data_IF_111483492758
#
_entry.id   IF_111483492758
#
_cell.length_a   1.000
_cell.length_b   1.000
_cell.length_c   1.000
_cell.angle_alpha   90.00
_cell.angle_beta   90.00
_cell.angle_gamma   90.00
#
_symmetry.space_group_name_H-M   'P 1'
#
loop_
_entity.id
_entity.type
_entity.pdbx_description
1 polymer ?
#
# COMPACT_ATOMS: atom_id res chain seq x y z
N UNK A 1 22.59 39.08 33.30
CA UNK A 1 22.38 38.58 31.66
C UNK A 1 23.33 37.59 31.41
N UNK A 2 23.14 36.27 32.67
CA UNK A 2 23.84 34.85 31.85
C UNK A 2 22.94 33.71 32.26
N UNK A 3 21.70 34.25 32.68
CA UNK A 3 20.67 32.84 33.03
C UNK A 3 19.65 33.03 31.39
N UNK A 4 19.65 34.53 30.65
CA UNK A 4 18.56 34.19 29.59
C UNK A 4 18.91 32.97 28.44
N UNK A 5 20.34 32.79 27.91
CA UNK A 5 20.72 31.67 27.78
C UNK A 5 20.33 30.50 27.31
N UNK A 6 20.31 30.12 28.38
CA UNK A 6 19.76 28.38 28.68
C UNK A 6 18.44 28.06 28.62
N UNK A 7 17.11 28.86 28.44
CA UNK A 7 16.00 28.74 28.40
C UNK A 7 15.52 28.50 26.52
N UNK A 8 16.50 28.88 25.39
CA UNK A 8 16.19 28.76 24.27
C UNK A 8 16.69 27.25 23.73
N UNK A 9 17.55 26.50 24.47
CA UNK A 9 18.33 25.45 24.09
C UNK A 9 17.13 23.97 23.97
N UNK A 10 16.05 24.47 24.95
CA UNK A 10 15.11 23.50 25.10
C UNK A 10 13.92 23.47 24.70
N UNK A 11 13.71 23.95 23.24
CA UNK A 11 12.63 23.70 22.72
C UNK A 11 12.88 22.81 21.34
N UNK A 12 14.26 22.39 21.43
CA UNK A 12 14.83 21.91 19.77
C UNK A 12 14.50 20.91 20.32
N UNK A 13 13.43 20.00 21.03
CA UNK A 13 13.19 18.38 20.49
C UNK A 13 11.71 18.50 20.59
N UNK A 14 11.06 19.25 19.20
CA UNK A 14 10.01 18.46 19.13
C UNK A 14 10.29 17.65 18.18
N UNK A 15 10.44 16.11 18.59
CA UNK A 15 10.05 14.77 18.29
C UNK A 15 9.02 14.59 16.82
N UNK A 16 9.72 15.10 15.53
CA UNK A 16 8.91 15.50 14.87
C UNK A 16 8.60 13.91 14.39
N UNK A 17 7.21 13.70 14.90
CA UNK A 17 6.15 12.22 14.83
C UNK A 17 6.64 12.03 13.29
N UNK A 18 7.59 11.36 12.70
CA UNK A 18 7.71 10.52 11.42
C UNK A 18 6.43 10.07 10.80
N UNK A 19 5.65 10.66 9.93
CA UNK A 19 4.45 9.75 9.96
C UNK A 19 4.46 8.43 9.86
N UNK A 20 4.01 7.82 11.01
CA UNK A 20 4.53 6.08 10.47
C UNK A 20 3.12 5.24 10.12
N UNK A 21 3.81 4.95 8.68
CA UNK A 21 2.91 4.10 7.90
C UNK A 21 3.03 3.00 8.90
N UNK A 22 1.96 1.95 8.40
CA UNK A 22 1.43 0.47 9.06
C UNK A 22 2.00 0.72 10.53
N UNK A 23 1.34 1.45 11.34
CA UNK A 23 1.36 1.08 12.81
C UNK A 23 0.90 -0.26 13.09
N UNK A 24 1.56 -0.76 14.27
CA UNK A 24 1.67 -1.81 15.20
C UNK A 24 -0.28 -2.14 14.98
N UNK A 25 -1.04 -2.59 14.46
CA UNK A 25 -2.29 -3.48 14.78
C UNK A 25 -3.23 -2.99 13.27
N UNK A 26 -2.20 -1.76 12.63
CA UNK A 26 -2.74 -2.01 11.04
C UNK A 26 -3.42 -2.95 10.75
N UNK A 27 -4.78 -2.83 9.71
CA UNK A 27 -5.01 -3.84 8.91
C UNK A 27 -5.60 -3.54 7.46
N UNK A 28 -5.44 -4.21 6.33
CA UNK A 28 -5.79 -4.29 4.90
C UNK A 28 -6.78 -5.57 4.50
N UNK A 29 -7.45 -4.99 4.33
CA UNK A 29 -8.32 -6.53 3.40
C UNK A 29 -8.41 -5.89 2.10
N UNK A 30 -7.81 -6.95 1.75
CA UNK A 30 -7.94 -7.22 0.34
C UNK A 30 -8.93 -8.41 -1.05
N UNK A 31 -10.09 -7.61 -1.48
CA UNK A 31 -10.65 -8.71 -2.55
C UNK A 31 -9.41 -9.82 -3.16
N UNK A 32 -10.41 -11.17 -3.74
CA UNK A 32 -9.52 -11.93 -4.64
C UNK A 32 -10.84 -12.19 -5.35
N UNK A 33 -11.30 -11.37 -6.62
CA UNK A 33 -12.43 -11.55 -7.40
C UNK A 33 -11.11 -12.35 -9.11
N UNK A 34 -12.21 -13.23 -9.47
CA UNK A 34 -13.34 -13.95 -9.69
C UNK A 34 -12.87 -15.35 -9.95
N UNK A 35 -13.72 -16.77 -9.21
CA UNK A 35 -13.53 -17.65 -9.70
C UNK A 35 -13.87 -18.67 -8.39
N UNK A 36 -14.06 -18.64 -7.86
CA UNK A 36 -14.26 -19.39 -6.66
C UNK A 36 -13.35 -20.01 -6.10
N UNK A 37 -12.65 -20.47 -4.59
CA UNK A 37 -13.73 -20.26 -3.49
C UNK A 37 -13.44 -18.53 -3.00
N UNK A 38 -14.17 -17.51 -2.15
CA UNK A 38 -14.15 -16.43 -1.81
C UNK A 38 -12.74 -16.51 -0.75
N UNK A 39 -12.13 -15.64 -1.51
CA UNK A 39 -11.13 -15.37 -0.90
C UNK A 39 -10.53 -14.51 -0.03
N UNK A 40 -9.85 -13.59 0.91
CA UNK A 40 -9.43 -12.46 1.25
C UNK A 40 -8.40 -12.46 1.72
N UNK A 41 -7.61 -11.20 1.09
CA UNK A 41 -6.27 -11.53 1.69
C UNK A 41 -5.81 -10.33 2.64
N UNK A 42 -5.73 -10.55 4.00
CA UNK A 42 -5.52 -10.26 5.26
C UNK A 42 -3.95 -9.38 5.39
N UNK A 43 -3.67 -8.26 5.15
CA UNK A 43 -1.71 -8.14 5.78
C UNK A 43 -2.14 -6.95 7.13
N UNK A 44 -1.80 -7.72 8.12
CA UNK A 44 -1.80 -6.63 9.71
C UNK A 44 0.00 -6.50 9.54
N UNK A 45 -0.27 -5.26 10.39
CA UNK A 45 1.28 -4.94 10.60
C UNK A 45 0.62 -5.46 12.39
N UNK A 46 1.97 -6.26 12.76
CA UNK A 46 1.88 -7.48 14.02
C UNK A 46 2.49 -6.92 15.32
N UNK A 47 3.87 -6.52 14.68
CA UNK A 47 4.79 -6.12 15.75
C UNK A 47 5.84 -5.25 15.44
N UNK A 48 6.29 -4.33 16.14
CA UNK A 48 7.77 -3.99 16.10
C UNK A 48 9.15 -5.46 15.76
N UNK A 49 9.76 -5.23 15.16
CA UNK A 49 10.95 -5.82 14.87
C UNK A 49 12.37 -5.02 14.41
N UNK A 50 13.56 -5.89 14.58
CA UNK A 50 14.82 -5.30 13.74
C UNK A 50 15.08 -6.31 12.72
N UNK A 51 15.35 -5.83 11.85
CA UNK A 51 15.73 -6.42 10.41
C UNK A 51 17.07 -6.15 10.19
N UNK A 52 18.16 -6.42 9.05
CA UNK A 52 19.44 -5.66 8.86
C UNK A 52 19.52 -4.03 9.48
N UNK A 53 19.24 -4.18 11.08
CA UNK A 53 19.88 -3.05 11.74
C UNK A 53 18.59 -1.81 11.85
N UNK A 54 18.05 -2.34 11.17
CA UNK A 54 16.78 -1.35 11.11
C UNK A 54 15.64 -1.56 11.53
N UNK A 55 14.51 -0.26 12.64
CA UNK A 55 13.47 -1.23 12.75
C UNK A 55 12.05 -1.39 11.85
N UNK A 56 11.97 -2.19 12.09
CA UNK A 56 10.81 -2.77 11.17
C UNK A 56 9.11 -3.09 11.79
N UNK A 57 8.22 -2.61 10.99
CA UNK A 57 7.26 -2.89 11.01
C UNK A 57 7.32 -5.06 10.64
N UNK A 58 6.87 -5.40 11.49
CA UNK A 58 6.42 -7.23 11.15
C UNK A 58 5.01 -7.35 10.20
N UNK A 59 5.11 -7.27 9.09
CA UNK A 59 3.57 -7.79 8.36
C UNK A 59 3.30 -8.93 8.13
N UNK A 60 2.14 -9.53 8.42
CA UNK A 60 1.90 -11.06 8.05
C UNK A 60 0.76 -11.35 7.51
N UNK A 61 0.69 -11.88 6.22
CA UNK A 61 -0.27 -11.77 4.84
C UNK A 61 -0.76 -13.07 5.50
N UNK A 62 -2.02 -13.13 5.29
CA UNK A 62 -3.00 -14.22 5.39
C UNK A 62 -4.08 -14.19 4.48
N UNK A 63 -4.66 -15.27 3.99
CA UNK A 63 -5.62 -15.80 3.52
C UNK A 63 -6.78 -16.42 4.38
N UNK A 64 -7.96 -15.42 3.96
CA UNK A 64 -8.88 -15.97 4.52
C UNK A 64 -10.04 -16.56 3.70
N UNK A 65 -10.24 -17.72 3.66
CA UNK A 65 -10.82 -18.90 2.73
C UNK A 65 -12.43 -19.44 3.38
N UNK A 66 -13.40 -19.05 2.69
CA UNK A 66 -14.51 -20.46 3.13
C UNK A 66 -14.14 -21.56 2.51
N UNK A 67 -14.10 -23.11 3.46
CA UNK A 67 -13.79 -23.74 3.04
C UNK A 67 -15.29 -25.13 3.16
N UNK A 68 -15.20 -26.12 2.51
CA UNK A 68 -16.44 -27.03 2.91
C UNK A 68 -15.75 -28.62 3.02
N UNK A 69 -16.79 -28.85 4.54
CA UNK A 69 -16.42 -30.42 4.88
C UNK A 69 -16.94 -31.18 4.31
N UNK A 70 -16.14 -32.51 4.66
CA UNK A 70 -17.02 -33.80 3.69
C UNK A 70 -18.50 -33.80 3.79
N UNK A 71 -18.94 -33.24 5.41
CA UNK A 71 -20.34 -33.56 5.34
C UNK A 71 -21.17 -32.20 4.40
N UNK A 72 -20.38 -31.58 3.74
CA UNK A 72 -21.27 -30.42 3.26
C UNK A 72 -21.70 -29.14 3.64
N UNK A 73 -20.96 -28.64 5.16
CA UNK A 73 -21.20 -27.79 6.16
C UNK A 73 -19.73 -26.62 5.63
N UNK A 74 -19.76 -25.26 6.15
CA UNK A 74 -18.93 -24.13 5.48
C UNK A 74 -18.15 -24.10 6.92
N UNK A 75 -16.97 -24.31 6.71
CA UNK A 75 -16.05 -23.37 8.16
C UNK A 75 -14.95 -22.47 7.26
N UNK A 76 -14.51 -21.64 7.73
CA UNK A 76 -13.60 -20.67 7.53
C UNK A 76 -11.92 -21.27 7.94
N UNK A 77 -11.44 -21.20 6.97
CA UNK A 77 -9.66 -21.42 7.26
C UNK A 77 -9.05 -19.86 7.01
N UNK A 78 -8.25 -20.21 7.87
CA UNK A 78 -6.95 -19.04 7.82
C UNK A 78 -5.81 -19.25 7.83
N UNK A 79 -5.12 -19.10 6.71
CA UNK A 79 -3.95 -19.56 6.25
C UNK A 79 -2.92 -18.32 6.39
N UNK A 80 -1.34 -18.89 6.48
CA UNK A 80 -0.36 -18.01 6.33
C UNK A 80 0.39 -18.01 5.27
N UNK A 81 0.25 -16.94 4.54
CA UNK A 81 1.08 -16.58 3.27
C UNK A 81 2.20 -16.40 3.07
N UNK A 82 2.49 -15.46 3.86
CA UNK A 82 4.14 -14.42 4.12
C UNK A 82 4.11 -13.65 5.53
N UNK A 83 5.46 -13.58 5.67
CA UNK A 83 5.12 -12.06 6.67
C UNK A 83 6.86 -11.24 5.73
N UNK A 84 6.34 -10.12 5.81
CA UNK A 84 7.07 -8.77 5.29
C UNK A 84 7.48 -7.75 5.88
N UNK A 85 8.36 -7.53 5.93
CA UNK A 85 9.61 -6.88 6.58
C UNK A 85 9.08 -5.11 6.06
N UNK A 86 8.93 -4.01 6.87
CA UNK A 86 9.21 -2.80 6.04
C UNK A 86 9.48 -1.85 7.39
N UNK A 87 10.29 -0.73 6.64
CA UNK A 87 10.56 0.51 7.95
C UNK A 87 10.41 1.99 7.09
N UNK A 88 9.69 2.79 7.49
CA UNK A 88 9.96 4.13 6.96
C UNK A 88 11.04 4.79 7.73
N UNK A 89 11.26 5.85 6.30
CA UNK A 89 12.49 6.80 6.53
C UNK A 89 11.98 7.93 6.01
N UNK A 90 11.88 9.23 6.57
CA UNK A 90 11.55 10.08 5.91
C UNK A 90 9.96 10.47 5.28
N UNK A 91 10.47 10.52 4.23
CA UNK A 91 8.86 10.54 3.32
C UNK A 91 8.89 8.74 2.17
N UNK A 92 9.87 8.16 2.58
CA UNK A 92 9.73 7.10 1.62
C UNK A 92 10.12 5.68 3.02
N UNK A 93 8.86 4.45 2.33
CA UNK A 93 8.56 3.34 2.97
C UNK A 93 9.51 2.50 2.22
N UNK A 94 10.30 1.25 2.81
CA UNK A 94 11.39 0.16 2.01
C UNK A 94 10.60 -1.35 2.38
N UNK A 95 10.72 -1.67 1.54
CA UNK A 95 9.94 -3.62 1.96
C UNK A 95 11.46 -4.13 1.91
N UNK A 96 11.41 -5.19 2.43
CA UNK A 96 13.15 -5.65 2.75
C UNK A 96 12.67 -7.06 2.06
N UNK A 97 13.77 -7.46 0.72
CA UNK A 97 13.99 -8.35 0.21
C UNK A 97 14.94 -9.43 0.87
N UNK A 98 14.02 -10.49 1.33
CA UNK A 98 14.41 -11.62 2.19
C UNK A 98 15.57 -12.15 1.21
N UNK A 99 15.43 -12.72 -0.29
CA UNK A 99 16.81 -13.49 -0.58
C UNK A 99 17.54 -12.41 -0.85
N UNK A 100 17.75 -11.32 -1.46
CA UNK A 100 19.01 -10.75 -1.65
C UNK A 100 19.27 -10.08 -0.49
N UNK A 101 18.58 -10.09 1.06
CA UNK A 101 18.90 -9.50 2.19
C UNK A 101 18.81 -7.44 2.31
N UNK A 102 18.36 -7.19 1.38
CA UNK A 102 17.87 -5.39 1.19
C UNK A 102 16.88 -5.01 0.64
N UNK A 103 17.12 -3.58 1.57
CA UNK A 103 15.73 -2.93 1.63
C UNK A 103 15.78 -2.38 -0.09
N UNK A 104 14.27 -2.06 -0.28
CA UNK A 104 13.86 -1.47 -1.70
C UNK A 104 12.94 -0.35 -1.38
N UNK A 105 13.11 0.79 -1.98
CA UNK A 105 12.03 1.71 -1.23
C UNK A 105 10.60 1.40 -2.02
N UNK A 106 9.66 1.35 -1.61
CA UNK A 106 8.22 0.67 -1.89
C UNK A 106 7.40 1.89 -2.22
N UNK A 107 7.26 2.88 -1.40
CA UNK A 107 6.33 3.90 -1.86
C UNK A 107 7.13 5.23 -1.49
N UNK A 108 7.49 6.25 -2.10
CA UNK A 108 7.96 7.41 -2.11
C UNK A 108 6.89 8.59 -2.42
N UNK A 109 7.07 9.68 -1.65
CA UNK A 109 5.79 10.24 -1.02
C UNK A 109 6.14 11.83 -1.72
N UNK A 110 7.77 12.50 -1.97
CA UNK A 110 8.23 13.60 -2.27
C UNK A 110 8.01 13.36 -3.84
N UNK A 111 7.30 13.31 -4.67
CA UNK A 111 7.76 12.74 -6.03
C UNK A 111 6.78 14.27 -6.96
N UNK A 112 6.98 14.28 -7.95
CA UNK A 112 6.02 15.40 -8.81
C UNK A 112 5.48 14.29 -10.07
N UNK A 113 4.59 14.94 -10.80
CA UNK A 113 3.96 14.36 -12.27
C UNK A 113 4.96 14.05 -12.97
N UNK A 114 4.91 12.84 -13.70
CA UNK A 114 6.14 12.65 -14.31
C UNK A 114 7.24 12.32 -14.31
N UNK A 115 7.60 12.27 -12.48
CA UNK A 115 8.46 11.38 -12.39
C UNK A 115 8.51 9.78 -12.59
N UNK A 116 9.70 8.97 -12.73
CA UNK A 116 10.12 7.41 -13.26
C UNK A 116 10.80 6.96 -11.67
N UNK A 117 9.61 6.08 -11.38
CA UNK A 117 10.27 5.76 -9.72
C UNK A 117 10.78 4.33 -10.00
N UNK A 118 11.79 3.88 -9.39
CA UNK A 118 12.39 2.54 -9.40
C UNK A 118 12.16 2.05 -8.60
N UNK A 119 11.11 0.67 -7.49
CA UNK A 119 10.98 0.27 -6.68
C UNK A 119 11.99 -0.68 -6.56
N UNK A 120 11.90 -1.56 -7.75
CA UNK A 120 13.07 -2.42 -7.63
C UNK A 120 13.77 -2.75 -9.09
N UNK A 121 15.32 -2.32 -9.41
CA UNK A 121 15.98 -2.54 -10.57
C UNK A 121 15.61 -4.30 -10.41
N UNK A 122 15.08 -4.30 -12.13
CA UNK A 122 15.41 -5.71 -12.67
C UNK A 122 16.92 -6.25 -12.71
N UNK A 123 17.26 -7.26 -12.35
CA UNK A 123 18.58 -7.91 -12.50
C UNK A 123 18.95 -8.67 -13.55
N UNK A 124 19.66 -8.15 -14.40
CA UNK A 124 20.30 -9.21 -15.92
C UNK A 124 21.13 -10.04 -15.30
N UNK A 125 20.35 -11.06 -15.35
CA UNK A 125 21.41 -12.74 -14.85
C UNK A 125 20.74 -13.67 -13.68
N UNK A 126 19.39 -13.07 -13.06
CA UNK A 126 18.99 -14.03 -12.69
C UNK A 126 17.65 -15.09 -13.48
N UNK A 127 17.77 -16.27 -12.79
CA UNK A 127 16.61 -17.00 -13.52
C UNK A 127 15.22 -17.61 -13.00
N UNK A 128 14.90 -16.79 -11.72
CA UNK A 128 13.88 -17.04 -10.61
C UNK A 128 13.33 -15.80 -10.79
N UNK A 129 12.40 -15.50 -10.34
CA UNK A 129 11.14 -15.08 -9.85
C UNK A 129 11.52 -13.35 -8.76
N UNK A 130 12.86 -13.94 -8.28
CA UNK A 130 13.76 -13.01 -7.24
C UNK A 130 14.02 -11.25 -8.32
N UNK A 131 14.13 -11.39 -9.45
CA UNK A 131 14.53 -10.47 -9.84
C UNK A 131 14.09 -9.17 -11.62
N UNK A 132 12.50 -9.16 -11.16
CA UNK A 132 11.38 -8.39 -11.44
C UNK A 132 11.67 -7.16 -11.56
N UNK A 133 11.27 -6.73 -12.52
CA UNK A 133 11.73 -4.89 -12.48
C UNK A 133 10.63 -4.31 -11.79
N UNK A 134 10.62 -3.65 -11.00
CA UNK A 134 9.21 -2.80 -10.52
C UNK A 134 9.36 -1.00 -10.81
N UNK A 135 9.08 -0.54 -11.79
CA UNK A 135 9.06 0.49 -11.96
C UNK A 135 7.63 1.31 -12.84
N UNK A 136 7.13 2.10 -12.15
CA UNK A 136 6.15 3.36 -12.54
C UNK A 136 6.26 3.97 -12.73
N UNK A 137 5.06 5.50 -13.74
CA UNK A 137 5.40 6.74 -13.61
C UNK A 137 4.31 7.08 -13.01
N UNK A 138 4.44 8.61 -12.67
CA UNK A 138 3.83 9.38 -11.47
C UNK A 138 2.86 10.22 -12.79
N UNK A 139 1.88 9.86 -12.71
CA UNK A 139 0.59 10.59 -13.75
C UNK A 139 0.19 11.87 -13.29
N UNK A 140 -0.57 11.50 -11.86
CA UNK A 140 -0.89 12.93 -11.31
C UNK A 140 -1.34 12.69 -9.82
N UNK A 141 -1.11 13.51 -9.17
CA UNK A 141 -1.02 13.61 -7.76
C UNK A 141 -2.31 14.75 -7.23
N UNK A 142 -3.25 13.95 -6.23
CA UNK A 142 -4.05 14.53 -5.41
C UNK A 142 -4.25 14.74 -3.85
N UNK A 143 -5.22 15.41 -3.20
CA UNK A 143 -5.12 14.52 -1.89
C UNK A 143 -6.67 14.03 -1.56
N UNK A 144 -7.20 13.33 -0.55
CA UNK A 144 -8.40 12.89 -0.02
C UNK A 144 -8.11 13.08 1.44
N UNK A 145 -9.38 13.53 2.33
CA UNK A 145 -9.53 13.61 3.60
C UNK A 145 -10.10 12.38 3.93
N UNK A 146 -9.72 11.84 5.09
CA UNK A 146 -9.76 10.37 5.50
C UNK A 146 -9.58 11.09 7.39
N UNK A 147 -10.76 11.07 8.35
CA UNK A 147 -10.66 11.04 9.74
C UNK A 147 -10.06 12.32 10.07
N UNK A 148 -10.04 13.46 9.44
CA UNK A 148 -9.27 14.59 9.70
C UNK A 148 -8.12 14.55 9.11
N UNK A 149 -7.41 13.51 8.39
CA UNK A 149 -6.38 13.62 7.92
C UNK A 149 -6.16 13.81 6.25
N UNK A 150 -5.63 14.55 6.13
CA UNK A 150 -5.59 15.21 4.61
C UNK A 150 -4.07 13.92 4.21
N UNK A 151 -4.43 13.09 2.83
CA UNK A 151 -3.22 12.30 2.73
C UNK A 151 -3.04 12.79 1.11
N UNK A 152 -1.93 12.41 0.88
CA UNK A 152 -1.21 12.53 -0.78
C UNK A 152 -2.24 11.23 -1.24
N UNK A 153 -2.66 11.26 -2.36
CA UNK A 153 -3.07 10.21 -3.48
C UNK A 153 -2.00 10.64 -4.84
N UNK A 154 -1.44 9.52 -5.03
CA UNK A 154 -0.52 9.22 -5.93
C UNK A 154 -1.22 8.11 -7.34
N UNK A 155 -1.54 8.56 -8.26
CA UNK A 155 -1.97 7.86 -9.42
C UNK A 155 -0.84 7.72 -10.15
N UNK A 156 -0.74 6.35 -11.01
CA UNK A 156 0.57 5.66 -11.62
C UNK A 156 0.22 4.59 -12.19
N UNK A 157 0.67 4.78 -13.47
CA UNK A 157 0.86 3.88 -14.81
C UNK A 157 2.32 3.28 -14.93
N UNK A 158 2.30 1.49 -14.77
CA UNK A 158 3.43 0.86 -15.19
C UNK A 158 4.09 1.30 -16.62
N UNK A 159 5.51 1.43 -16.13
CA UNK A 159 6.20 1.29 -17.77
C UNK A 159 6.41 0.15 -18.16
N UNK A 160 6.72 0.30 -19.86
CA UNK A 160 6.60 -0.54 -20.82
C UNK A 160 7.46 -1.67 -20.28
N UNK A 161 9.10 -1.16 -19.36
CA UNK A 161 9.85 -2.12 -18.67
C UNK A 161 9.34 -2.93 -17.17
N UNK A 162 8.47 -2.49 -17.05
CA UNK A 162 8.50 -3.00 -15.82
C UNK A 162 7.53 -4.10 -15.66
N UNK A 163 8.18 -5.05 -14.94
CA UNK A 163 7.11 -6.83 -14.77
C UNK A 163 6.28 -6.56 -13.33
N UNK A 164 6.61 -5.73 -12.96
CA UNK A 164 5.85 -6.01 -11.49
C UNK A 164 4.89 -4.54 -10.88
N UNK A 165 3.78 -4.36 -10.81
CA UNK A 165 3.03 -3.11 -11.09
C UNK A 165 2.27 -2.61 -10.01
N UNK A 166 1.32 -1.16 -9.39
CA UNK A 166 0.27 -1.12 -8.90
C UNK A 166 -0.39 -1.14 -9.72
N UNK A 167 -0.56 -0.79 -10.95
CA UNK A 167 -1.66 -0.78 -12.11
C UNK A 167 -1.20 -1.39 -13.14
N UNK A 168 -2.19 -2.67 -13.29
CA UNK A 168 -1.88 -3.89 -14.83
C UNK A 168 -2.04 -2.85 -15.76
N UNK A 169 -1.63 -2.55 -17.20
CA UNK A 169 -1.94 -2.25 -18.56
C UNK A 169 -2.93 -2.44 -18.53
N UNK A 170 -3.64 -2.06 -19.32
CA UNK A 170 -5.06 -2.64 -20.16
C UNK A 170 -6.14 -2.86 -19.28
N UNK A 171 -6.09 -2.56 -18.26
CA UNK A 171 -7.75 -2.57 -17.30
C UNK A 171 -7.56 -1.24 -17.22
N UNK A 172 -9.39 -0.73 -17.38
CA UNK A 172 -9.58 0.94 -17.59
C UNK A 172 -9.74 1.03 -15.64
N UNK A 173 -9.33 0.18 -14.84
CA UNK A 173 -8.91 0.32 -13.52
C UNK A 173 -7.34 0.97 -13.29
N UNK A 174 -8.06 2.09 -12.62
CA UNK A 174 -6.92 3.05 -11.83
C UNK A 174 -6.49 2.86 -10.16
N UNK A 175 -5.32 2.21 -10.01
CA UNK A 175 -5.25 2.13 -8.44
C UNK A 175 -4.19 2.97 -7.64
N UNK A 176 -4.70 4.31 -7.25
CA UNK A 176 -3.49 4.78 -6.63
C UNK A 176 -2.93 4.02 -5.58
N UNK A 177 -1.67 4.88 -5.34
CA UNK A 177 -0.79 4.63 -3.62
C UNK A 177 -1.87 5.64 -2.76
N UNK A 178 -2.22 5.31 -1.75
CA UNK A 178 -2.51 6.63 -0.57
C UNK A 178 -1.51 6.31 0.34
N UNK A 179 -1.06 7.93 0.91
CA UNK A 179 -0.31 8.17 1.62
C UNK A 179 -0.89 7.39 3.10
N UNK A 180 -0.06 6.97 3.85
CA UNK A 180 0.06 6.04 5.09
C UNK A 180 -1.01 4.42 4.85
N UNK A 181 -1.51 4.64 4.00
CA UNK A 181 -2.12 3.10 3.35
C UNK A 181 -1.58 2.43 2.44
N UNK A 182 -1.18 3.14 1.41
CA UNK A 182 -0.37 2.12 0.13
C UNK A 182 -1.70 1.92 -1.02
N UNK A 183 -0.99 1.23 -1.80
CA UNK A 183 -1.31 0.79 -2.85
C UNK A 183 -2.89 0.30 -2.70
N UNK A 184 -3.76 0.70 -3.43
CA UNK A 184 -5.74 0.25 -3.18
C UNK A 184 -5.54 -0.67 -3.94
N UNK A 185 -4.69 -1.45 -4.52
CA UNK A 185 -4.55 -3.03 -5.82
C UNK A 185 -4.26 -4.18 -4.65
N UNK A 186 -2.76 -3.62 -4.06
CA UNK A 186 -2.46 -4.66 -3.14
C UNK A 186 -1.22 -4.21 -2.63
N UNK A 187 -0.67 -4.35 -1.26
CA UNK A 187 0.27 -3.26 -0.53
C UNK A 187 1.61 -3.39 -1.09
N UNK A 188 2.23 -4.67 -2.09
CA UNK A 188 3.51 -4.59 -2.45
C UNK A 188 3.47 -4.77 -3.99
N UNK A 189 2.52 -4.08 -4.38
CA UNK A 189 2.26 -4.24 -6.05
C UNK A 189 2.08 -5.55 -6.54
N UNK A 190 1.68 -5.86 -8.07
CA UNK A 190 1.24 -7.19 -8.24
C UNK A 190 2.28 -7.64 -9.81
N UNK A 191 2.25 -8.70 -10.22
CA UNK A 191 3.22 -9.11 -11.23
C UNK A 191 1.73 -8.54 -12.66
N UNK A 192 2.71 -7.97 -13.18
CA UNK A 192 1.80 -7.75 -14.51
C UNK A 192 1.58 -8.81 -15.62
N UNK A 193 2.39 -9.72 -15.54
CA UNK A 193 2.11 -10.60 -16.65
C UNK A 193 1.86 -11.84 -16.18
N UNK A 194 2.02 -12.10 -14.97
CA UNK A 194 1.66 -13.34 -14.40
C UNK A 194 0.42 -13.29 -13.14
N UNK A 195 -0.73 -13.84 -13.12
CA UNK A 195 -1.92 -14.08 -12.62
C UNK A 195 -1.89 -14.92 -11.17
N UNK A 196 -0.95 -15.33 -11.01
CA UNK A 196 -0.70 -16.12 -9.69
C UNK A 196 -1.39 -15.93 -8.30
N UNK A 197 -2.20 -14.37 -8.18
CA UNK A 197 -2.59 -14.05 -6.65
C UNK A 197 -4.26 -13.47 -7.03
N UNK A 198 -4.82 -14.71 -7.89
CA UNK A 198 -6.06 -14.66 -8.32
C UNK A 198 -6.23 -13.06 -9.04
N UNK A 199 -7.31 -13.23 -10.13
CA UNK A 199 -7.28 -12.06 -11.16
C UNK A 199 -7.83 -10.55 -10.27
N UNK A 200 -7.74 -10.45 -9.38
CA UNK A 200 -7.87 -8.64 -9.16
C UNK A 200 -8.39 -9.08 -7.27
N UNK A 201 -6.82 -8.10 -7.21
CA UNK A 201 -6.37 -7.58 -5.82
C UNK A 201 -7.22 -6.29 -5.53
N UNK A 202 -8.31 -6.43 -4.68
CA UNK A 202 -8.91 -4.80 -4.75
C UNK A 202 -9.00 -4.38 -2.89
N UNK A 203 -8.22 -3.36 -2.40
CA UNK A 203 -8.27 -2.98 -1.16
C UNK A 203 -9.77 -2.90 -1.06
N UNK A 204 -10.55 -3.51 -0.27
CA UNK A 204 -11.37 -3.60 -0.01
C UNK A 204 -11.60 -2.08 1.76
N UNK A 205 -11.07 -2.14 2.53
CA UNK A 205 -10.69 -1.63 4.16
C UNK A 205 -9.39 -1.95 4.66
N UNK A 206 -9.07 -0.43 4.71
CA UNK A 206 -8.04 -0.19 5.70
C UNK A 206 -8.85 0.22 6.96
N UNK A 207 -7.79 -0.01 8.32
CA UNK A 207 -7.90 0.40 9.62
C UNK A 207 -6.60 0.54 10.52
N UNK A 208 -6.81 1.70 11.03
CA UNK A 208 -5.58 1.64 12.25
C UNK A 208 -6.20 2.85 12.85
N UNK A 209 -5.24 2.56 13.89
CA UNK A 209 -6.18 3.68 15.06
C UNK A 209 -5.72 5.39 15.01
N UNK A 210 -5.83 6.01 14.20
CA UNK A 210 -6.63 7.31 13.44
C UNK A 210 -7.32 6.95 12.21
N UNK A 211 -7.00 6.22 11.06
CA UNK A 211 -7.29 6.09 9.32
C UNK A 211 -8.39 4.95 9.62
N UNK A 212 -9.69 5.15 9.18
CA UNK A 212 -10.67 4.41 8.19
C UNK A 212 -10.86 4.29 6.51
N UNK A 213 -10.28 3.28 5.91
CA UNK A 213 -10.83 3.63 4.82
C UNK A 213 -11.73 2.17 4.20
N UNK A 214 -12.99 2.55 3.33
CA UNK A 214 -13.42 1.85 2.88
C UNK A 214 -13.84 2.27 1.56
N UNK A 215 -13.97 1.18 0.74
CA UNK A 215 -13.85 1.60 -0.51
C UNK A 215 -15.34 1.27 -0.93
N UNK A 216 -15.80 2.51 -2.18
CA UNK A 216 -17.07 2.93 -1.84
C UNK A 216 -18.21 1.93 -2.90
N UNK A 217 -17.40 1.50 -3.84
CA UNK A 217 -17.65 0.06 -4.36
C UNK A 217 -18.39 -1.07 -3.93
N UNK A 218 -17.67 -0.83 -2.15
CA UNK A 218 -18.01 -2.26 -1.42
C UNK A 218 -19.28 -1.69 -0.69
N UNK A 219 -20.50 -2.50 -0.51
CA UNK A 219 -21.49 -1.96 0.33
C UNK A 219 -21.50 -3.04 1.60
N UNK A 220 -20.76 -3.77 1.72
CA UNK A 220 -21.09 -5.32 2.73
C UNK A 220 -19.77 -4.81 3.77
N UNK A 221 -19.92 -5.80 4.46
CA UNK A 221 -18.84 -5.75 5.56
C UNK A 221 -17.37 -6.25 4.69
N UNK A 222 -16.39 -5.24 5.53
CA UNK A 222 -14.85 -5.97 4.98
C UNK A 222 -14.58 -7.11 5.29
N UNK A 223 -14.91 -8.20 6.16
CA UNK A 223 -15.02 -9.20 6.16
C UNK A 223 -15.74 -10.17 5.64
N UNK A 224 -16.92 -9.85 4.74
CA UNK A 224 -17.64 -10.82 3.99
C UNK A 224 -16.67 -11.09 3.20
N UNK A 225 -17.45 -12.65 3.41
CA UNK A 225 -16.37 -13.80 1.83
C UNK A 225 -18.03 -13.39 1.27
N UNK A 226 -19.27 -13.42 1.20
CA UNK A 226 -20.14 -13.31 0.10
C UNK A 226 -20.24 -11.45 -0.37
N UNK A 227 -19.74 -11.53 -1.62
CA UNK A 227 -20.65 -10.34 -2.66
C UNK A 227 -22.07 -11.03 -2.94
N UNK A 228 -22.46 -9.71 -2.44
CA UNK A 228 -23.72 -9.76 -3.33
C UNK A 228 -23.50 -9.39 -5.03
N UNK A 229 -23.68 -9.90 -6.19
CA UNK A 229 -23.63 -9.89 -7.35
C UNK A 229 -22.91 -8.36 -7.82
N UNK A 230 -21.64 -7.98 -8.18
CA UNK A 230 -21.35 -6.60 -8.86
C UNK A 230 -22.00 -6.58 -10.32
N UNK A 231 -23.45 -6.09 -9.78
CA UNK A 231 -24.45 -5.49 -11.14
C UNK A 231 -24.41 -4.28 -10.95
N UNK A 232 -23.87 -3.88 -11.49
CA UNK A 232 -23.92 -2.23 -11.60
C UNK A 232 -23.02 -1.18 -10.77
N UNK A 233 -21.60 -1.87 -10.51
CA UNK A 233 -20.40 -1.09 -9.66
C UNK A 233 -20.02 0.12 -10.84
N UNK A 234 -20.55 0.95 -11.15
CA UNK A 234 -20.71 2.68 -11.73
C UNK A 234 -19.05 3.06 -10.64
N UNK A 235 -17.80 3.00 -11.26
CA UNK A 235 -16.58 3.40 -10.86
C UNK A 235 -17.36 4.86 -9.88
N UNK A 236 -17.10 4.46 -8.76
CA UNK A 236 -17.18 5.72 -7.91
C UNK A 236 -15.74 6.17 -8.10
N UNK A 237 -15.65 7.28 -8.57
CA UNK A 237 -14.48 8.36 -8.74
C UNK A 237 -14.48 8.77 -7.23
N UNK A 238 -13.35 8.72 -6.41
CA UNK A 238 -13.40 9.24 -5.04
C UNK A 238 -14.30 10.43 -5.58
N UNK A 239 -15.16 10.98 -4.11
CA UNK A 239 -15.57 12.61 -4.52
C UNK A 239 -14.23 13.20 -3.22
N UNK A 240 -13.57 13.37 -4.48
CA UNK A 240 -12.55 14.29 -4.48
C UNK A 240 -13.20 15.55 -4.08
N UNK A 241 -13.00 16.10 -3.22
CA UNK A 241 -13.23 17.53 -2.82
C UNK A 241 -12.26 18.31 -3.78
N UNK A 242 -11.76 18.57 -4.70
CA UNK A 242 -10.89 18.78 -5.78
C UNK A 242 -9.82 20.13 -4.97
N UNK A 243 -9.04 19.53 -4.12
CA UNK A 243 -7.89 20.74 -3.56
C UNK A 243 -6.83 20.82 -4.51
N UNK A 244 -6.54 21.49 -5.43
CA UNK A 244 -5.47 21.62 -6.30
C UNK A 244 -4.56 22.43 -5.56
N UNK A 245 -3.47 21.76 -4.74
CA UNK A 245 -2.70 22.50 -4.09
C UNK A 245 -1.76 23.63 -5.40
N UNK A 246 -1.51 24.71 -4.38
CA UNK A 246 -0.35 25.17 -4.96
C UNK A 246 1.32 25.26 -4.43
N UNK A 247 1.65 25.12 -5.80
CA UNK A 247 3.26 24.53 -5.54
C UNK A 247 4.04 26.09 -4.97
N UNK A 248 4.73 25.60 -3.76
CA UNK A 248 5.59 26.71 -3.33
C UNK A 248 7.16 26.30 -3.67
N UNK A 249 7.57 26.12 -5.21
CA UNK A 249 8.78 26.93 -5.37
C UNK A 249 8.78 27.88 -7.10
N UNK A 250 8.90 29.27 -6.37
CA UNK A 250 8.87 29.96 -7.11
C UNK A 250 10.55 30.10 -7.17
N UNK A 251 11.11 29.54 -8.28
CA UNK A 251 12.54 30.12 -8.38
C UNK A 251 12.55 31.80 -8.91
N UNK A 252 13.23 32.38 -7.95
CA UNK A 252 14.08 33.84 -8.47
C UNK A 252 14.94 33.38 -8.92
N UNK A 253 14.94 33.74 -10.80
CA UNK A 253 15.78 34.57 -11.39
C UNK A 253 15.38 35.84 -12.32
#
# INVERSE_FOLDING_TARGET
MKILYFIILMFGFASARSQQWAPVGALWVYDVSQGSPLILTYIKSEKDTVVAGKECRLMAIRNISRMMNPNGTYYIDTSLVSKESIYNSNDTVYHYDRSLKVFYPLYLMNVQKSDTIIVRPGNPGCSNNSCVRFEYVVDSLTSCKLNDQELKVIYNAATNKSEWVFNRSGISENYPVIERIGSVKYFFGVSKIVIMEGTVLRLRCYTDNIITYKDAAFTGDCNSLFQPSLSGAKTSKLEIDKMIYPNPFKRLF
#
